data_IF_528669169102
#
_entry.id   IF_528669169102
#
_cell.length_a   1.000
_cell.length_b   1.000
_cell.length_c   1.000
_cell.angle_alpha   90.00
_cell.angle_beta   90.00
_cell.angle_gamma   90.00
#
_symmetry.space_group_name_H-M   'P 1'
#
loop_
_entity.id
_entity.type
_entity.pdbx_description
1 polymer ?
#
# COMPACT_ATOMS: atom_id res chain seq x y z
N UNK A 1 -11.72 17.23 20.62
CA UNK A 1 -10.21 16.78 19.70
C UNK A 1 -11.18 16.83 18.41
N UNK A 2 -10.55 17.33 16.87
CA UNK A 2 -11.22 17.20 15.80
C UNK A 2 -11.46 14.94 15.39
N UNK A 3 -12.80 15.28 14.67
CA UNK A 3 -12.61 13.91 14.58
C UNK A 3 -11.61 13.45 13.33
N UNK A 4 -11.54 12.08 13.14
CA UNK A 4 -9.70 11.86 12.47
C UNK A 4 -10.26 12.25 11.42
N UNK A 5 -11.48 12.34 10.46
CA UNK A 5 -11.80 12.84 8.92
C UNK A 5 -11.94 14.14 9.25
N UNK A 6 -11.50 14.94 9.82
CA UNK A 6 -11.37 16.71 9.92
C UNK A 6 -10.12 16.91 10.21
N UNK A 7 -9.40 16.14 11.10
CA UNK A 7 -7.43 16.08 10.93
C UNK A 7 -6.70 15.72 10.31
N UNK A 8 -7.00 14.48 9.25
CA UNK A 8 -6.68 14.23 8.19
C UNK A 8 -6.74 15.06 7.28
N UNK A 9 -8.16 15.55 6.66
CA UNK A 9 -8.22 16.59 5.60
C UNK A 9 -7.88 17.67 5.81
N UNK A 10 -7.49 18.18 7.58
CA UNK A 10 -6.67 19.85 8.03
C UNK A 10 -4.98 19.26 7.40
N UNK A 11 -4.58 17.86 7.71
CA UNK A 11 -3.39 17.94 7.49
C UNK A 11 -2.68 17.51 6.00
N UNK A 12 -4.21 17.29 4.76
CA UNK A 12 -3.86 17.27 3.58
C UNK A 12 -3.93 18.49 2.89
N UNK A 13 -4.87 18.95 3.84
CA UNK A 13 -5.21 20.73 2.94
C UNK A 13 -4.22 21.60 3.41
N UNK A 14 -3.62 21.62 4.84
CA UNK A 14 -2.57 23.01 4.98
C UNK A 14 -1.20 21.54 5.86
N UNK A 15 -0.41 21.16 5.06
CA UNK A 15 0.25 20.30 5.44
C UNK A 15 1.37 21.22 6.32
N UNK A 16 1.29 22.07 6.31
CA UNK A 16 2.33 23.01 7.49
C UNK A 16 1.47 23.64 8.18
N UNK A 17 0.52 22.52 8.86
CA UNK A 17 -0.57 23.24 10.08
C UNK A 17 0.08 23.07 11.83
N UNK A 18 0.92 21.73 11.25
CA UNK A 18 1.54 20.58 12.60
C UNK A 18 2.67 20.78 12.21
N UNK A 19 3.94 21.12 12.31
CA UNK A 19 5.12 21.15 11.77
C UNK A 19 5.99 19.95 12.29
N UNK A 20 5.80 19.58 13.15
CA UNK A 20 5.46 17.53 13.59
C UNK A 20 5.47 17.29 12.25
N UNK A 21 4.71 16.71 12.33
CA UNK A 21 3.75 15.85 11.64
C UNK A 21 4.03 16.37 9.87
N UNK A 22 4.21 17.30 9.73
CA UNK A 22 4.65 17.90 8.29
C UNK A 22 6.41 16.95 8.21
N UNK A 23 7.09 16.98 8.99
CA UNK A 23 8.76 16.77 9.14
C UNK A 23 7.95 15.28 8.81
N UNK A 24 7.61 14.46 9.76
CA UNK A 24 7.57 12.97 9.71
C UNK A 24 7.40 12.79 8.43
N UNK A 25 6.14 13.30 7.54
CA UNK A 25 6.04 12.76 6.43
C UNK A 25 6.81 13.09 5.77
N UNK A 26 7.27 14.34 5.91
CA UNK A 26 8.47 14.41 4.90
C UNK A 26 10.11 13.27 4.82
N UNK A 27 10.54 13.39 6.23
CA UNK A 27 11.73 11.96 6.19
C UNK A 27 10.65 10.53 6.06
N UNK A 28 9.86 10.73 6.02
CA UNK A 28 9.30 9.27 5.99
C UNK A 28 9.42 8.85 4.17
N UNK A 29 8.73 10.51 3.51
CA UNK A 29 8.68 9.89 2.21
C UNK A 29 10.13 9.99 1.59
N UNK A 30 11.08 10.46 2.54
CA UNK A 30 12.60 10.60 1.74
C UNK A 30 13.14 9.37 2.27
N UNK A 31 12.92 9.17 3.29
CA UNK A 31 13.66 7.74 3.59
C UNK A 31 13.19 6.42 2.45
N UNK A 32 11.92 6.37 2.27
CA UNK A 32 11.18 5.45 1.37
C UNK A 32 12.12 5.96 -0.12
N UNK A 33 12.39 6.97 -0.75
CA UNK A 33 13.34 7.57 -1.81
C UNK A 33 14.72 7.10 -1.96
N UNK A 34 14.91 7.50 -0.80
CA UNK A 34 16.41 6.65 -0.34
C UNK A 34 17.36 5.35 -0.70
N UNK A 35 15.96 4.74 0.14
CA UNK A 35 15.86 3.13 0.07
C UNK A 35 15.70 2.80 -1.32
N UNK A 36 15.01 3.12 -2.00
CA UNK A 36 14.76 2.88 -3.74
C UNK A 36 15.67 2.80 -4.54
N UNK A 37 16.27 4.40 -4.31
CA UNK A 37 17.61 4.71 -4.77
C UNK A 37 18.86 3.96 -4.35
N UNK A 38 19.17 3.35 -3.08
CA UNK A 38 19.88 2.84 -2.54
C UNK A 38 20.32 1.33 -3.06
N UNK A 39 18.62 0.67 -3.29
CA UNK A 39 18.91 -0.55 -3.40
C UNK A 39 19.21 -0.54 -5.20
N UNK A 40 18.74 0.40 -5.68
CA UNK A 40 18.66 0.18 -7.77
C UNK A 40 20.17 0.56 -8.12
N UNK A 41 20.87 1.01 -7.03
CA UNK A 41 22.21 1.29 -7.50
C UNK A 41 23.28 0.17 -6.23
N UNK A 42 22.74 -1.04 -5.86
CA UNK A 42 23.56 -1.84 -5.04
C UNK A 42 23.77 -3.59 -5.74
N UNK A 43 24.19 -4.50 -5.74
CA UNK A 43 23.88 -5.57 -5.97
C UNK A 43 23.12 -5.92 -4.70
N UNK A 44 22.62 -7.13 -4.69
CA UNK A 44 21.42 -7.88 -4.13
C UNK A 44 21.84 -8.22 -2.41
N UNK A 45 23.49 -8.86 -2.63
CA UNK A 45 24.24 -8.68 -1.48
C UNK A 45 23.95 -7.86 -0.57
N UNK A 46 24.69 -6.59 -0.87
CA UNK A 46 24.33 -5.65 -0.20
C UNK A 46 22.99 -4.79 0.21
N UNK A 47 22.39 -5.04 -0.69
CA UNK A 47 20.87 -4.94 -0.54
C UNK A 47 19.82 -5.26 0.56
N UNK A 48 20.26 -6.21 0.72
CA UNK A 48 19.88 -7.45 1.80
C UNK A 48 20.52 -6.96 3.21
N UNK A 49 21.97 -6.51 3.48
CA UNK A 49 22.56 -5.97 4.84
C UNK A 49 21.80 -4.70 4.92
N UNK A 50 21.10 -3.67 4.20
CA UNK A 50 20.89 -2.32 4.80
C UNK A 50 19.67 -2.13 4.54
N UNK A 51 18.13 -3.18 3.96
CA UNK A 51 17.13 -3.28 3.59
C UNK A 51 16.18 -3.06 5.40
N UNK A 52 17.19 -4.13 6.31
CA UNK A 52 16.48 -4.00 7.35
C UNK A 52 16.47 -3.13 8.15
N UNK A 53 18.11 -2.35 8.47
CA UNK A 53 17.95 -1.14 9.02
C UNK A 53 16.89 0.02 8.73
N UNK A 54 17.31 0.20 7.30
CA UNK A 54 16.12 1.45 6.59
C UNK A 54 14.83 1.11 6.91
N UNK A 55 14.18 0.05 6.33
CA UNK A 55 13.18 -0.38 6.70
C UNK A 55 12.36 -0.49 8.20
N UNK A 56 13.20 -0.64 9.15
CA UNK A 56 12.81 -0.62 10.57
C UNK A 56 12.83 0.61 11.12
N UNK A 57 13.56 1.99 11.00
CA UNK A 57 13.68 3.29 10.70
C UNK A 57 12.46 3.99 10.09
N UNK A 58 11.83 3.42 7.99
CA UNK A 58 10.57 3.61 8.28
C UNK A 58 9.62 2.95 9.00
N UNK A 59 9.20 2.30 9.80
CA UNK A 59 8.13 1.83 10.39
C UNK A 59 8.16 2.35 11.98
N UNK A 60 9.50 3.11 12.52
CA UNK A 60 9.26 3.79 13.60
C UNK A 60 8.95 5.21 13.70
N UNK A 61 9.13 6.10 12.01
CA UNK A 61 8.82 6.92 11.43
C UNK A 61 7.17 6.86 11.85
N UNK A 62 6.73 6.13 11.09
CA UNK A 62 5.22 5.61 11.44
C UNK A 62 4.47 5.36 12.82
N UNK A 63 4.85 4.85 13.31
CA UNK A 63 4.94 4.95 14.59
C UNK A 63 5.11 6.00 15.60
N UNK A 64 5.68 7.34 15.48
CA UNK A 64 6.29 8.90 15.78
C UNK A 64 4.85 9.33 15.20
N UNK A 65 4.53 9.38 13.67
CA UNK A 65 3.60 10.02 12.90
C UNK A 65 2.16 9.70 14.01
N UNK A 66 1.63 8.28 14.01
CA UNK A 66 0.42 7.71 14.53
C UNK A 66 0.48 8.17 15.99
N UNK A 67 1.83 8.23 16.78
CA UNK A 67 1.82 9.36 18.01
C UNK A 67 0.76 10.41 17.98
N UNK A 68 1.16 11.09 17.56
CA UNK A 68 1.01 12.47 17.07
C UNK A 68 -0.70 12.73 16.68
N UNK A 69 -1.24 11.70 15.16
CA UNK A 69 -2.31 11.83 14.49
C UNK A 69 -3.04 10.37 14.75
N UNK A 70 -2.90 9.84 15.60
CA UNK A 70 -3.82 8.61 15.53
C UNK A 70 -3.12 7.71 14.33
N UNK A 71 -3.24 6.27 14.53
CA UNK A 71 -2.90 5.16 13.39
C UNK A 71 -3.81 5.33 12.22
N UNK A 72 -5.14 5.74 12.35
CA UNK A 72 -5.86 5.48 10.96
C UNK A 72 -5.09 6.79 10.44
N UNK A 73 -5.17 7.86 10.62
CA UNK A 73 -4.96 9.41 10.26
C UNK A 73 -3.51 9.02 9.71
N UNK A 74 -2.48 8.62 10.42
CA UNK A 74 -1.44 8.42 10.10
C UNK A 74 -0.98 7.28 9.00
N UNK A 75 -1.60 6.39 8.43
CA UNK A 75 -1.62 5.29 7.95
C UNK A 75 -2.10 5.86 6.07
N UNK A 76 -3.17 6.84 6.26
CA UNK A 76 -3.98 7.24 5.54
C UNK A 76 -2.95 8.49 4.67
N UNK A 77 -2.43 9.21 5.48
CA UNK A 77 -1.14 9.98 4.87
C UNK A 77 -0.24 9.43 4.32
N UNK A 78 0.46 8.66 5.15
CA UNK A 78 1.54 7.64 4.32
C UNK A 78 1.43 7.27 3.04
N UNK A 79 -0.24 6.91 3.00
CA UNK A 79 -0.54 5.69 1.86
C UNK A 79 -0.37 6.67 0.67
N UNK A 80 -1.22 7.92 1.30
CA UNK A 80 -1.46 9.87 0.24
C UNK A 80 -0.11 9.98 -0.38
N UNK A 81 0.84 9.76 0.79
CA UNK A 81 2.21 10.26 0.10
C UNK A 81 2.48 9.66 -0.28
N UNK A 82 2.60 8.38 -0.23
CA UNK A 82 3.05 7.41 -1.33
C UNK A 82 2.61 7.27 -2.71
N UNK A 83 1.48 7.82 -3.12
CA UNK A 83 0.49 7.87 -4.00
C UNK A 83 1.11 8.87 -5.18
N UNK A 84 1.24 10.33 -4.34
CA UNK A 84 1.82 11.00 -5.05
C UNK A 84 2.94 11.20 -5.16
N UNK A 85 4.52 10.70 -4.29
CA UNK A 85 5.62 10.49 -4.63
C UNK A 85 6.41 9.77 -5.49
N UNK A 86 5.10 8.68 -5.62
CA UNK A 86 5.88 7.47 -6.17
C UNK A 86 6.78 6.74 -5.44
N UNK A 87 6.97 6.93 -4.18
CA UNK A 87 8.22 6.57 -3.49
C UNK A 87 7.54 5.18 -2.42
N UNK A 88 7.21 4.14 -3.36
CA UNK A 88 6.59 2.85 -2.24
C UNK A 88 6.57 2.00 -2.54
N UNK A 89 7.31 1.08 -0.78
CA UNK A 89 7.95 -0.46 -0.54
C UNK A 89 7.39 -1.28 -1.61
N UNK A 90 6.40 -1.00 -2.27
CA UNK A 90 5.72 -1.92 -3.25
C UNK A 90 6.97 -1.76 -4.55
N UNK A 91 7.60 -1.42 -4.64
CA UNK A 91 8.70 -1.25 -5.96
C UNK A 91 9.65 -1.78 -5.35
N UNK A 92 10.07 -2.42 -3.98
CA UNK A 92 11.22 -3.83 -4.15
C UNK A 92 11.21 -5.03 -4.97
N UNK A 93 12.06 -6.01 -4.97
CA UNK A 93 11.63 -6.59 -4.89
C UNK A 93 10.90 -7.86 -4.34
N UNK A 94 10.73 -9.14 -4.32
CA UNK A 94 9.76 -9.69 -3.38
C UNK A 94 11.04 -10.32 -2.43
N UNK A 95 12.13 -10.62 -2.06
CA UNK A 95 12.89 -11.22 -1.31
C UNK A 95 13.13 -9.97 -0.43
N UNK A 96 13.19 -8.71 -0.99
CA UNK A 96 13.58 -7.85 -0.03
C UNK A 96 12.31 -7.02 0.87
N UNK A 97 11.34 -7.67 0.35
CA UNK A 97 9.55 -7.37 1.05
C UNK A 97 9.66 -8.75 1.71
N UNK A 98 10.11 -9.87 1.63
CA UNK A 98 9.87 -10.90 2.66
C UNK A 98 11.09 -10.13 4.05
N UNK A 99 11.80 -10.01 3.55
CA UNK A 99 13.24 -9.41 4.84
C UNK A 99 12.81 -8.60 5.14
N UNK A 100 11.98 -7.48 4.39
CA UNK A 100 10.99 -6.29 5.68
C UNK A 100 10.04 -7.01 6.48
N UNK A 101 9.08 -8.04 5.71
CA UNK A 101 8.34 -8.82 6.91
C UNK A 101 9.15 -9.40 8.07
N UNK A 102 9.88 -10.13 8.20
CA UNK A 102 10.46 -10.42 9.31
C UNK A 102 11.17 -10.09 10.29
N UNK A 103 11.45 -8.46 9.89
CA UNK A 103 11.32 -7.16 10.53
C UNK A 103 10.75 -6.40 11.27
N UNK A 104 9.34 -6.25 10.30
CA UNK A 104 8.19 -6.16 10.80
C UNK A 104 7.75 -7.00 11.88
N UNK A 105 7.32 -8.06 11.66
CA UNK A 105 7.29 -9.27 12.74
C UNK A 105 7.80 -9.18 14.09
N UNK A 106 9.14 -8.99 13.91
CA UNK A 106 10.63 -8.75 15.01
C UNK A 106 10.07 -7.84 15.66
N UNK A 107 9.39 -6.44 14.95
CA UNK A 107 9.09 -4.94 16.24
C UNK A 107 8.08 -5.18 16.50
N UNK A 108 7.07 -6.18 16.14
CA UNK A 108 5.62 -6.48 16.49
C UNK A 108 5.60 -7.48 17.90
N UNK A 109 7.35 -8.10 17.88
CA UNK A 109 7.14 -8.66 19.66
C UNK A 109 8.03 -7.83 19.88
N UNK A 110 9.20 -7.01 20.13
CA UNK A 110 10.27 -6.69 20.45
C UNK A 110 9.88 -5.17 21.17
N UNK A 111 8.95 -4.59 20.66
CA UNK A 111 8.81 -3.52 20.99
C UNK A 111 8.14 -3.34 22.63
N UNK A 112 7.89 -1.76 23.13
CA UNK A 112 7.45 -1.75 24.49
C UNK A 112 6.41 -1.30 24.45
N UNK A 113 6.45 -0.46 23.39
CA UNK A 113 5.22 0.65 23.42
C UNK A 113 3.84 -0.77 22.63
N UNK A 114 2.49 -0.44 23.04
CA UNK A 114 1.07 -0.89 22.33
C UNK A 114 0.89 -0.45 20.93
N UNK A 115 1.14 1.18 20.72
CA UNK A 115 1.54 1.59 19.35
C UNK A 115 2.39 0.78 18.88
N UNK A 116 3.36 0.99 18.35
CA UNK A 116 4.64 0.41 18.23
C UNK A 116 4.34 -1.14 17.60
N UNK A 117 3.76 -1.90 18.59
CA UNK A 117 3.03 -3.37 18.48
C UNK A 117 2.32 -3.30 17.60
N UNK A 118 1.65 -2.56 17.73
CA UNK A 118 -0.22 -2.23 16.40
C UNK A 118 0.44 -2.21 15.15
N UNK A 119 1.34 -0.68 15.37
CA UNK A 119 2.06 -0.49 13.99
C UNK A 119 2.94 -1.37 12.67
N UNK A 120 3.68 -2.20 13.89
CA UNK A 120 4.77 -3.42 13.21
C UNK A 120 3.51 -4.66 13.08
N UNK A 121 3.13 -4.76 13.62
CA UNK A 121 1.75 -5.87 13.16
C UNK A 121 1.09 -4.98 11.61
N UNK A 122 0.70 -4.42 11.59
CA UNK A 122 0.30 -3.58 10.00
C UNK A 122 0.61 -3.71 9.01
N UNK A 123 2.15 -3.22 9.42
CA UNK A 123 2.85 -3.19 8.60
C UNK A 123 3.55 -4.12 7.89
N UNK A 124 3.42 -5.48 8.86
CA UNK A 124 4.00 -6.75 8.34
C UNK A 124 2.78 -7.20 7.37
N UNK A 125 1.13 -6.55 7.77
CA UNK A 125 0.17 -8.01 7.37
C UNK A 125 0.47 -7.09 5.81
N UNK A 126 0.84 -5.64 5.45
CA UNK A 126 0.59 -5.05 4.15
C UNK A 126 1.63 -5.48 3.44
N UNK A 127 3.04 -6.09 4.13
CA UNK A 127 4.05 -6.55 3.32
C UNK A 127 3.06 -7.92 2.47
N UNK A 128 2.46 -8.78 3.29
CA UNK A 128 1.79 -9.62 2.74
C UNK A 128 1.20 -9.61 1.68
N UNK A 129 0.12 -8.44 2.26
CA UNK A 129 -1.10 -7.69 1.10
C UNK A 129 -0.16 -7.76 -0.54
N UNK A 130 0.70 -6.90 -0.07
CA UNK A 130 1.63 -6.48 -1.65
C UNK A 130 2.23 -7.93 -2.27
N UNK A 131 2.77 -8.59 -1.24
CA UNK A 131 2.97 -10.23 -1.97
C UNK A 131 2.09 -11.14 -2.21
N UNK A 132 1.08 -11.53 -1.60
CA UNK A 132 0.60 -11.68 -2.22
C UNK A 132 -0.91 -11.44 -3.58
N UNK A 133 -0.93 -10.05 -3.30
CA UNK A 133 -1.47 -9.18 -4.66
C UNK A 133 -0.66 -9.35 -5.86
N UNK A 134 0.65 -8.72 -5.28
CA UNK A 134 1.62 -9.53 -6.84
C UNK A 134 2.04 -11.04 -7.24
N UNK A 135 1.41 -11.55 -6.57
CA UNK A 135 1.58 -13.47 -7.28
C UNK A 135 0.12 -13.43 -7.55
N UNK A 136 -0.72 -12.81 -7.08
CA UNK A 136 -2.33 -13.16 -7.74
C UNK A 136 -1.95 -13.18 -9.28
N UNK A 137 -1.61 -11.42 -8.80
CA UNK A 137 -1.07 -11.18 -10.62
C UNK A 137 -0.47 -11.98 -11.55
N UNK A 138 0.62 -12.35 -11.10
CA UNK A 138 1.50 -13.36 -11.90
C UNK A 138 0.94 -14.71 -12.01
N UNK A 139 0.79 -15.03 -11.49
CA UNK A 139 -0.33 -16.56 -11.76
C UNK A 139 -1.52 -16.32 -12.45
N UNK A 140 -2.21 -15.36 -12.52
CA UNK A 140 -3.72 -15.45 -12.63
C UNK A 140 -2.91 -14.98 -14.67
N UNK A 141 -2.62 -13.81 -14.37
CA UNK A 141 -2.65 -12.92 -15.64
C UNK A 141 -1.18 -14.02 -16.81
N UNK A 142 -0.31 -14.09 -16.42
CA UNK A 142 0.55 -15.14 -17.07
C UNK A 142 0.09 -16.42 -17.88
N UNK A 143 -0.36 -16.18 -18.66
CA UNK A 143 -0.62 -17.18 -19.92
C UNK A 143 -0.13 -17.93 -20.81
N UNK A 144 1.19 -17.05 -20.88
CA UNK A 144 1.85 -17.73 -21.96
C UNK A 144 3.23 -17.86 -21.71
N UNK A 145 3.59 -18.21 -20.30
CA UNK A 145 5.07 -18.93 -19.48
C UNK A 145 4.99 -20.07 -19.60
N UNK A 146 5.50 -20.76 -20.48
CA UNK A 146 5.71 -22.07 -20.61
C UNK A 146 5.87 -23.33 -19.64
N UNK A 147 6.48 -22.39 -18.61
CA UNK A 147 6.99 -22.98 -17.56
C UNK A 147 5.81 -23.71 -16.57
N UNK A 148 5.02 -23.15 -16.99
CA UNK A 148 3.84 -22.54 -15.66
C UNK A 148 2.22 -22.88 -16.79
N UNK A 149 1.90 -23.53 -17.12
CA UNK A 149 1.37 -23.89 -18.53
C UNK A 149 -0.58 -23.96 -17.49
N UNK A 150 -1.25 -23.46 -17.91
CA UNK A 150 -3.07 -23.12 -17.80
C UNK A 150 -2.98 -24.56 -16.76
N UNK A 151 -3.39 -25.34 -17.38
CA UNK A 151 -3.76 -26.92 -16.64
C UNK A 151 -3.37 -26.52 -14.59
N UNK A 152 -2.74 -26.48 -14.50
CA UNK A 152 -1.74 -26.37 -13.33
C UNK A 152 -1.87 -24.66 -12.42
N UNK A 153 -2.31 -23.84 -12.74
CA UNK A 153 -2.79 -23.18 -12.28
C UNK A 153 -3.36 -22.65 -10.40
N UNK A 154 -4.69 -23.87 -10.73
CA UNK A 154 -5.57 -23.76 -9.53
C UNK A 154 -4.76 -24.37 -8.15
N UNK A 155 -3.62 -25.21 -8.89
CA UNK A 155 -2.65 -26.63 -7.65
C UNK A 155 -1.54 -25.03 -7.46
N UNK A 156 -1.20 -24.65 -8.00
CA UNK A 156 -0.31 -23.68 -7.88
C UNK A 156 -0.82 -22.65 -6.89
N UNK A 157 -1.63 -22.37 -6.96
CA UNK A 157 -2.98 -21.50 -6.26
C UNK A 157 -3.01 -21.66 -5.15
N UNK A 158 -3.33 -22.96 -4.82
CA UNK A 158 -3.38 -23.38 -3.34
C UNK A 158 -2.20 -24.11 -2.96
N UNK A 159 -0.81 -24.61 -3.53
CA UNK A 159 0.50 -24.58 -3.17
C UNK A 159 1.24 -23.35 -1.87
N UNK A 160 0.65 -22.26 -2.92
CA UNK A 160 1.24 -20.84 -2.35
C UNK A 160 0.62 -20.36 -1.15
N UNK A 161 -0.80 -21.17 -0.61
CA UNK A 161 -1.50 -20.62 0.13
C UNK A 161 -1.96 -19.02 0.46
N UNK A 162 -2.34 -18.81 -0.95
CA UNK A 162 -2.39 -17.13 -1.33
C UNK A 162 -3.54 -16.79 -0.65
N UNK A 163 -4.65 -17.47 -0.81
CA UNK A 163 -5.69 -17.13 -0.42
C UNK A 163 -5.54 -17.16 1.01
N UNK A 164 -5.68 -18.11 2.15
CA UNK A 164 -5.40 -18.18 3.52
C UNK A 164 -4.96 -17.37 4.13
N UNK A 165 -3.66 -16.61 3.61
CA UNK A 165 -2.45 -16.10 3.79
C UNK A 165 -3.05 -14.63 3.97
N UNK A 166 -3.80 -14.03 2.62
CA UNK A 166 -4.80 -12.61 2.41
C UNK A 166 -5.50 -12.75 3.21
N UNK A 167 -6.52 -13.72 3.91
CA UNK A 167 -7.82 -14.00 4.62
C UNK A 167 -7.17 -13.42 6.34
N UNK A 168 -6.16 -14.73 6.05
CA UNK A 168 -5.32 -13.64 7.60
C UNK A 168 -5.07 -12.57 8.41
N UNK A 169 -4.25 -11.88 6.65
CA UNK A 169 -3.59 -10.67 6.91
C UNK A 169 -4.58 -9.84 7.07
N UNK A 170 -5.97 -9.70 6.36
CA UNK A 170 -7.18 -8.78 6.52
C UNK A 170 -7.63 -9.15 7.74
N UNK A 171 -7.99 -10.25 8.50
CA UNK A 171 -8.72 -10.35 9.40
C UNK A 171 -7.61 -9.76 10.75
N UNK A 172 -6.53 -9.30 10.54
CA UNK A 172 -5.17 -8.95 11.88
C UNK A 172 -5.42 -7.29 11.16
N UNK A 173 -5.43 -6.50 9.93
CA UNK A 173 -5.92 -5.38 9.85
C UNK A 173 -7.43 -4.87 10.23
N UNK A 174 -7.97 -5.66 9.54
CA UNK A 174 -9.33 -5.07 9.99
C UNK A 174 -9.72 -5.06 11.64
N UNK A 175 -9.24 -5.81 12.34
CA UNK A 175 -9.27 -5.77 13.61
C UNK A 175 -8.79 -4.39 14.67
N UNK A 176 -7.59 -4.24 13.90
CA UNK A 176 -6.98 -2.90 14.29
C UNK A 176 -7.36 -1.59 13.71
N UNK A 177 -7.84 -1.54 12.34
CA UNK A 177 -7.78 0.07 11.68
C UNK A 177 -9.68 0.19 11.18
N UNK A 178 -10.51 -1.40 11.15
CA UNK A 178 -11.81 -1.07 10.80
C UNK A 178 -11.61 -1.78 9.11
N UNK A 179 -12.85 -2.51 8.78
CA UNK A 179 -13.14 -2.39 7.66
C UNK A 179 -12.94 -1.54 6.43
N UNK A 180 -13.58 -0.03 6.31
CA UNK A 180 -13.29 0.28 5.46
C UNK A 180 -11.74 1.64 5.57
N UNK A 181 -11.17 1.49 6.33
CA UNK A 181 -10.01 1.80 5.97
C UNK A 181 -9.04 0.74 6.03
N UNK A 182 -8.89 -0.68 6.49
CA UNK A 182 -8.15 -1.55 5.63
C UNK A 182 -8.56 -1.75 4.29
N UNK A 183 -9.88 -1.61 3.63
CA UNK A 183 -10.31 -2.02 2.17
C UNK A 183 -9.34 -1.10 1.36
N UNK A 184 -9.48 0.18 1.72
CA UNK A 184 -8.81 1.81 1.36
C UNK A 184 -7.16 1.36 1.03
N UNK A 185 -6.60 1.07 2.24
CA UNK A 185 -4.92 0.49 2.22
C UNK A 185 -4.66 -0.62 1.17
N UNK A 186 -5.57 -1.46 1.46
CA UNK A 186 -5.47 -2.60 0.75
C UNK A 186 -5.48 -2.66 -0.47
N UNK A 187 -6.33 -1.95 -1.24
CA UNK A 187 -6.80 -1.38 -2.74
C UNK A 187 -5.69 -0.32 -2.83
N UNK A 188 -4.73 0.70 -2.31
CA UNK A 188 -4.07 1.73 -2.54
C UNK A 188 -2.85 0.38 -2.77
N UNK A 189 -2.28 -0.49 -1.50
CA UNK A 189 -1.19 -1.14 -1.99
C UNK A 189 -1.25 -2.18 -2.93
N UNK A 190 -2.57 -2.62 -3.64
CA UNK A 190 -2.33 -3.47 -4.71
C UNK A 190 -2.18 -2.46 -5.87
N UNK A 191 -2.36 -0.94 -6.16
CA UNK A 191 -2.03 -0.35 -6.91
C UNK A 191 -0.77 -0.22 -7.14
N UNK A 192 0.16 0.42 -5.66
CA UNK A 192 1.39 0.73 -6.24
C UNK A 192 2.43 -0.64 -6.14
N UNK A 193 2.19 -1.62 -6.64
CA UNK A 193 2.94 -2.73 -7.27
C UNK A 193 3.27 -2.50 -8.15
N UNK A 194 4.55 -2.03 -8.60
CA UNK A 194 5.40 -1.62 -9.58
C UNK A 194 5.35 -2.83 -10.76
N UNK A 195 5.85 -3.82 -10.10
CA UNK A 195 6.39 -5.31 -10.70
C UNK A 195 4.44 -6.03 -10.99
N UNK A 196 3.60 -4.97 -11.07
CA UNK A 196 2.01 -5.72 -11.44
C UNK A 196 2.45 -6.15 -13.14
N UNK A 197 2.17 -7.52 -13.31
CA UNK A 197 1.69 -7.92 -14.47
C UNK A 197 0.19 -6.73 -14.70
N UNK A 198 0.54 -5.43 -15.60
CA UNK A 198 -0.69 -4.90 -15.86
C UNK A 198 -1.27 -5.53 -16.89
N UNK A 199 -2.65 -5.23 -16.90
CA UNK A 199 -3.92 -5.71 -17.64
C UNK A 199 -3.22 -4.76 -19.09
N UNK A 200 -3.02 -5.14 -20.03
CA UNK A 200 -2.88 -4.37 -21.18
C UNK A 200 -3.84 -4.08 -21.90
N UNK A 201 -3.66 -3.00 -22.23
CA UNK A 201 -5.09 -2.27 -23.16
C UNK A 201 -4.90 -2.93 -23.96
N UNK A 202 -4.67 -4.18 -24.38
CA UNK A 202 -4.87 -5.21 -25.61
C UNK A 202 -6.22 -6.05 -25.71
N UNK A 203 -7.31 -6.37 -26.54
CA UNK A 203 -7.81 -6.88 -26.92
C UNK A 203 -7.79 -8.54 -25.81
N UNK A 204 -6.67 -8.82 -25.48
CA UNK A 204 -6.79 -10.31 -24.33
C UNK A 204 -6.80 -9.99 -23.18
N UNK A 205 -6.95 -8.75 -22.46
CA UNK A 205 -6.95 -8.49 -21.29
C UNK A 205 -8.12 -7.55 -21.18
N UNK A 206 -9.14 -7.40 -21.94
CA UNK A 206 -10.24 -6.84 -21.95
C UNK A 206 -11.32 -7.10 -21.00
N UNK A 207 -11.43 -8.50 -21.46
CA UNK A 207 -12.45 -8.96 -20.18
C UNK A 207 -12.24 -8.94 -18.48
N UNK A 208 -10.85 -9.57 -18.25
CA UNK A 208 -10.16 -9.26 -17.17
C UNK A 208 -10.42 -7.98 -16.54
N UNK A 209 -10.01 -6.64 -17.24
CA UNK A 209 -10.51 -5.64 -16.81
C UNK A 209 -12.00 -5.22 -16.47
N UNK A 210 -12.73 -5.64 -17.70
CA UNK A 210 -13.66 -5.26 -17.31
C UNK A 210 -14.40 -6.18 -15.95
N UNK A 211 -13.86 -6.84 -15.62
CA UNK A 211 -14.91 -8.39 -14.34
C UNK A 211 -14.02 -7.96 -13.61
N UNK A 212 -12.62 -8.09 -13.47
CA UNK A 212 -12.03 -8.19 -12.22
C UNK A 212 -12.29 -6.87 -10.85
N UNK A 213 -12.84 -5.65 -10.57
CA UNK A 213 -12.97 -4.98 -10.19
C UNK A 213 -14.40 -5.06 -9.76
N UNK A 214 -14.97 -5.69 -9.89
CA UNK A 214 -16.53 -6.23 -10.32
C UNK A 214 -16.18 -7.06 -9.31
N UNK A 215 -15.48 -8.27 -9.16
CA UNK A 215 -15.91 -9.47 -8.78
C UNK A 215 -14.80 -9.22 -6.96
N UNK A 216 -14.38 -8.27 -6.92
CA UNK A 216 -13.74 -8.00 -5.70
C UNK A 216 -14.69 -7.66 -4.20
N UNK A 217 -15.71 -7.56 -4.57
CA UNK A 217 -16.87 -7.23 -3.77
C UNK A 217 -16.57 -6.05 -2.75
N UNK A 218 -15.62 -5.02 -3.49
CA UNK A 218 -14.75 -3.90 -2.89
C UNK A 218 -16.24 -2.60 -3.03
N UNK A 219 -15.93 -1.34 -2.07
CA UNK A 219 -16.77 -0.60 -1.96
C UNK A 219 -17.23 -0.18 -3.42
N UNK A 220 -18.37 0.96 -4.18
CA UNK A 220 -17.78 1.45 -5.12
C UNK A 220 -16.87 2.43 -5.87
N UNK A 221 -16.93 2.97 -4.48
CA UNK A 221 -15.37 4.09 -4.28
C UNK A 221 -14.15 3.20 -4.88
N UNK A 222 -13.50 2.01 -4.36
CA UNK A 222 -12.53 1.18 -4.74
C UNK A 222 -12.46 0.75 -5.93
N UNK A 223 -13.43 0.33 -6.39
CA UNK A 223 -13.77 0.24 -7.84
C UNK A 223 -13.90 1.03 -8.83
N UNK A 224 -14.39 2.12 -8.31
CA UNK A 224 -13.53 3.36 -9.43
C UNK A 224 -12.66 3.58 -9.23
N UNK A 225 -11.79 4.02 -8.25
CA UNK A 225 -10.82 4.78 -8.22
C UNK A 225 -9.53 3.74 -8.90
N UNK A 226 -10.08 2.08 -8.81
CA UNK A 226 -9.42 0.86 -9.63
C UNK A 226 -9.53 0.74 -11.47
N UNK A 227 -11.09 1.56 -11.47
CA UNK A 227 -10.85 1.71 -13.09
C UNK A 227 -10.06 3.06 -13.67
N UNK A 228 -9.93 3.90 -13.15
CA UNK A 228 -9.63 5.06 -13.49
C UNK A 228 -8.45 5.43 -13.26
N UNK A 229 -7.56 4.06 -12.59
CA UNK A 229 -6.09 4.29 -12.51
C UNK A 229 -5.68 3.31 -14.04
N UNK A 230 -6.35 2.55 -14.26
CA UNK A 230 -6.13 1.69 -15.35
C UNK A 230 -6.32 2.52 -16.60
N UNK A 231 -7.23 3.52 -16.93
CA UNK A 231 -7.16 4.08 -17.63
C UNK A 231 -5.70 5.32 -17.73
N UNK A 232 -5.43 5.65 -16.44
CA UNK A 232 -4.13 6.57 -16.00
C UNK A 232 -3.11 5.50 -16.73
N UNK A 233 -3.06 4.13 -16.45
CA UNK A 233 -2.01 3.10 -16.81
C UNK A 233 -1.74 2.88 -18.49
N UNK A 234 -3.02 2.75 -18.53
CA UNK A 234 -3.13 3.08 -20.39
C UNK A 234 -2.39 4.24 -20.67
N UNK A 235 -3.27 5.21 -20.37
CA UNK A 235 -2.07 6.44 -20.89
C UNK A 235 -1.19 7.07 -21.43
N UNK A 236 -0.40 6.23 -20.20
CA UNK A 236 1.50 6.04 -19.70
C UNK A 236 1.72 5.22 -20.49
N UNK A 237 1.12 4.03 -21.09
CA UNK A 237 1.87 2.93 -22.15
C UNK A 237 1.83 3.63 -23.37
N UNK A 238 0.33 4.28 -23.42
CA UNK A 238 0.55 4.93 -24.65
C UNK A 238 1.31 6.02 -25.11
N UNK A 239 1.91 6.59 -24.01
CA UNK A 239 3.07 7.96 -23.89
C UNK A 239 2.13 8.93 -24.13
N UNK A 240 1.47 8.98 -23.05
CA UNK A 240 0.65 10.59 -23.36
C UNK A 240 1.19 11.83 -22.84
N UNK A 241 1.02 12.86 -23.23
CA UNK A 241 2.09 14.29 -22.49
C UNK A 241 1.81 14.01 -20.94
N UNK A 242 2.61 14.54 -21.20
CA UNK A 242 2.90 14.62 -19.32
C UNK A 242 2.06 15.91 -18.55
N UNK A 243 1.40 16.78 -19.08
CA UNK A 243 0.58 17.93 -18.21
C UNK A 243 -0.39 16.95 -18.27
N UNK A 244 -1.14 15.83 -19.47
CA UNK A 244 -2.62 14.99 -19.20
C UNK A 244 -2.33 14.16 -18.00
N UNK A 245 -1.05 13.61 -18.15
CA UNK A 245 -1.23 12.56 -16.99
C UNK A 245 -0.96 12.93 -15.66
N UNK A 246 -0.45 14.53 -15.25
CA UNK A 246 -0.22 15.38 -14.06
C UNK A 246 -2.05 15.51 -14.15
N UNK A 247 -3.09 16.04 -14.94
CA UNK A 247 -4.34 16.10 -14.32
C UNK A 247 -4.87 14.87 -13.87
N UNK A 248 -4.94 13.53 -14.56
CA UNK A 248 -5.21 12.36 -14.37
C UNK A 248 -4.81 11.97 -12.80
N UNK A 249 -3.32 12.03 -12.29
CA UNK A 249 -2.54 11.79 -11.30
C UNK A 249 -3.66 12.57 -10.50
N UNK A 250 -3.59 14.04 -10.20
CA UNK A 250 -4.45 14.75 -9.41
C UNK A 250 -5.91 14.39 -8.99
N UNK A 251 -6.46 13.93 -10.25
CA UNK A 251 -8.01 13.23 -10.18
C UNK A 251 -7.89 12.01 -9.34
N UNK A 252 -7.00 11.15 -9.73
CA UNK A 252 -6.50 10.34 -8.45
C UNK A 252 -6.29 10.40 -7.18
N UNK A 253 -5.53 11.16 -6.61
CA UNK A 253 -5.14 11.86 -5.56
C UNK A 253 -6.58 12.43 -4.83
N UNK A 254 -7.07 13.44 -5.59
CA UNK A 254 -8.75 13.83 -5.15
C UNK A 254 -9.56 12.47 -4.47
N UNK A 255 -9.83 11.22 -5.55
CA UNK A 255 -10.83 10.21 -5.18
C UNK A 255 -10.04 9.48 -3.62
N UNK A 256 -8.33 9.18 -3.20
CA UNK A 256 -7.89 8.56 -2.86
C UNK A 256 -8.35 9.26 -1.63
N UNK A 257 -7.77 10.55 -1.05
CA UNK A 257 -8.16 11.65 -0.48
C UNK A 257 -9.53 11.81 -0.11
N UNK A 258 -10.54 11.42 -0.58
CA UNK A 258 -11.55 11.39 -0.29
C UNK A 258 -12.39 10.25 0.47
N UNK A 259 -12.20 8.96 -0.41
CA UNK A 259 -12.20 7.26 0.25
C UNK A 259 -11.09 7.10 1.74
N UNK A 260 -10.49 8.34 1.39
CA UNK A 260 -9.82 7.98 3.20
C UNK A 260 -10.43 8.52 4.18
N UNK A 261 -10.91 9.79 3.72
CA UNK A 261 -11.40 10.78 4.99
C UNK A 261 -13.00 9.81 4.95
N UNK A 262 -13.45 9.41 3.83
CA UNK A 262 -14.87 8.00 4.34
C UNK A 262 -14.87 6.95 5.55
N UNK A 263 -13.34 6.45 4.83
CA UNK A 263 -13.09 5.60 5.96
C UNK A 263 -12.87 5.69 7.05
N UNK A 264 -12.43 7.04 7.44
CA UNK A 264 -11.87 7.55 8.73
C UNK A 264 -12.91 7.88 9.69
N UNK A 265 -14.39 8.11 9.02
CA UNK A 265 -15.13 8.38 9.94
C UNK A 265 -15.50 7.11 10.77
N UNK A 266 -15.32 5.91 10.52
CA UNK A 266 -16.23 4.70 11.09
C UNK A 266 -14.88 3.69 11.92
N UNK A 267 -13.69 4.30 12.13
CA UNK A 267 -12.61 3.74 12.93
C UNK A 267 -13.02 3.37 14.71
N UNK A 268 -12.34 1.79 14.87
CA UNK A 268 -12.35 1.43 15.73
C UNK A 268 -11.43 2.40 16.95
N UNK A 269 -12.08 2.55 18.21
CA UNK A 269 -11.42 3.85 19.35
C UNK A 269 -9.74 3.64 19.27
N UNK A 270 -9.43 1.79 19.10
CA UNK A 270 -8.04 1.84 19.32
C UNK A 270 -7.44 2.50 18.20
N UNK A 271 -7.75 2.79 16.79
CA UNK A 271 -7.38 3.24 15.93
C UNK A 271 -6.70 5.48 15.72
N UNK A 272 -7.84 5.40 16.69
CA UNK A 272 -8.43 6.94 16.20
C UNK A 272 -7.51 7.52 17.71
N UNK A 273 -6.78 6.84 18.88
CA UNK A 273 -5.96 7.32 19.53
C UNK A 273 -4.50 7.84 19.36
N UNK A 274 -3.76 8.82 19.40
CA UNK A 274 -2.63 9.07 18.92
C UNK A 274 -2.46 9.40 20.88
N UNK A 275 -1.42 8.48 21.67
CA UNK A 275 -1.30 9.42 22.81
C UNK A 275 -0.97 10.24 22.99
N UNK A 276 -2.03 11.56 23.87
CA UNK A 276 -1.31 12.17 24.26
C UNK A 276 -0.05 12.44 25.16
#
# INVERSE_FOLDING_TARGET
>A
MPNARESFLAQVRTPDLDHEVYELRQNLTNLKREALSQVAAMDEQRARLVMPGLYEQMVQLEVHLSGHVGIGVALALSVLDEHHSGASLSRFDRELREQMSEIATSLGTRQGSKLARMIGQIEAQRLVWRHSHEFMSWLAFRRDDERYPAKDRLERLDAFGVQPRLLDARSVVVGLIGVRLSGAIEGADRFNLSNRWRLSSTPEHALERYVWPLLSYQPATTVKIERFRWELDTMVESAAPEQMLEGERAKLAGMLEAQFADALGDLPESAKSGML
#
